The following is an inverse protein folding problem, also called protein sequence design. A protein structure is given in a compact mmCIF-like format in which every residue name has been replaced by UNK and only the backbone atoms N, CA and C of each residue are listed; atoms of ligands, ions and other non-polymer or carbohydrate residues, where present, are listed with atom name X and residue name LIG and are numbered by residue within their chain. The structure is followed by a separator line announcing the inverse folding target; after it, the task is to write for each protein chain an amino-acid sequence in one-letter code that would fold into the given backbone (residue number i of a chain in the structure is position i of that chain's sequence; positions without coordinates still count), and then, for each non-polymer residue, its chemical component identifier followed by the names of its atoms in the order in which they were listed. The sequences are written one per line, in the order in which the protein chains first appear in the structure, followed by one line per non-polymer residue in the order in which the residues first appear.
data_IF_526555115433
#
_entry.id   IF_526555115433
#
_cell.length_a   1.000
_cell.length_b   1.000
_cell.length_c   1.000
_cell.angle_alpha   90.00
_cell.angle_beta   90.00
_cell.angle_gamma   90.00
#
_symmetry.space_group_name_H-M   'P 1'
#
loop_
_entity.id
_entity.type
_entity.pdbx_description
1 polymer ?
#
# COMPACT_ATOMS: atom_id res chain seq x y z
N UNK A 1 -19.10 -6.74 -8.46
CA UNK A 1 -17.96 -5.70 -7.46
C UNK A 1 -18.48 -6.27 -6.07
N UNK A 2 -16.97 -5.94 -5.57
CA UNK A 2 -17.34 -6.31 -4.16
C UNK A 2 -17.83 -4.91 -3.45
N UNK A 3 -18.77 -5.54 -2.76
CA UNK A 3 -19.70 -4.43 -1.90
C UNK A 3 -18.96 -4.76 0.01
N UNK A 4 -18.39 -3.65 0.74
CA UNK A 4 -18.08 -4.22 1.61
C UNK A 4 -18.94 -3.35 2.70
N UNK A 5 -19.46 -4.72 3.99
CA UNK A 5 -20.15 -4.14 5.01
C UNK A 5 -19.16 -3.72 5.99
N UNK A 6 -18.08 -3.67 6.41
CA UNK A 6 -17.25 -2.84 6.99
C UNK A 6 -16.05 -2.93 6.78
N UNK A 7 -15.16 -1.44 7.33
CA UNK A 7 -14.05 -1.97 6.36
C UNK A 7 -12.83 -2.49 7.13
N UNK A 8 -12.90 -3.70 5.97
CA UNK A 8 -11.17 -4.68 6.19
C UNK A 8 -10.31 -4.45 6.57
N UNK A 9 -9.21 -5.54 7.33
CA UNK A 9 -7.52 -5.10 7.83
C UNK A 9 -6.96 -5.71 6.99
N UNK A 10 -5.98 -5.18 6.42
CA UNK A 10 -4.58 -6.23 6.13
C UNK A 10 -3.40 -5.82 7.20
N UNK A 11 -2.39 -6.99 6.97
CA UNK A 11 -0.81 -6.43 7.15
C UNK A 11 -0.01 -6.65 6.32
N UNK A 12 1.42 -6.04 6.80
CA UNK A 12 2.55 -7.06 6.12
C UNK A 12 3.26 -6.86 7.20
N UNK A 13 4.04 -7.85 7.13
CA UNK A 13 5.05 -8.57 7.75
C UNK A 13 6.47 -7.83 7.16
N UNK A 14 7.36 -7.14 7.43
CA UNK A 14 8.73 -6.03 7.25
C UNK A 14 9.52 -6.45 7.73
N UNK A 15 11.01 -7.11 6.97
CA UNK A 15 12.14 -6.90 7.00
C UNK A 15 13.10 -5.98 6.21
N UNK A 16 14.27 -5.49 7.13
CA UNK A 16 14.87 -4.28 6.87
C UNK A 16 16.56 -4.99 7.18
N UNK A 17 17.20 -4.64 5.80
CA UNK A 17 18.02 -5.91 5.76
C UNK A 17 18.57 -6.87 5.83
N UNK A 18 17.00 -7.81 5.76
CA UNK A 18 17.20 -9.05 6.01
C UNK A 18 17.17 -9.36 6.98
N UNK A 19 16.34 -8.61 8.62
CA UNK A 19 16.11 -8.86 9.62
C UNK A 19 14.67 -8.50 10.00
N UNK A 20 14.06 -9.40 10.70
CA UNK A 20 12.76 -8.89 11.03
C UNK A 20 12.82 -7.74 11.80
N UNK A 21 11.92 -6.39 11.28
CA UNK A 21 11.34 -5.53 11.81
C UNK A 21 9.82 -5.46 12.36
N UNK A 22 9.64 -5.79 12.73
CA UNK A 22 7.98 -6.09 12.94
C UNK A 22 6.67 -6.18 11.87
N UNK A 23 5.75 -5.37 12.05
CA UNK A 23 4.30 -5.81 11.71
C UNK A 23 3.46 -4.20 11.12
N UNK A 24 2.77 -4.30 10.17
CA UNK A 24 2.26 -2.89 9.87
C UNK A 24 0.98 -3.46 10.00
N UNK A 25 -0.07 -2.85 10.22
CA UNK A 25 -1.51 -3.40 10.33
C UNK A 25 -2.38 -2.19 9.83
N UNK A 26 -2.81 -2.28 9.05
CA UNK A 26 -4.07 -1.10 8.04
C UNK A 26 -5.41 -1.27 8.48
N UNK A 27 -6.29 -0.45 8.78
CA UNK A 27 -7.74 -0.22 8.18
C UNK A 27 -8.01 -0.11 6.66
N UNK A 28 -8.63 -0.53 5.52
CA UNK A 28 -8.59 -0.24 4.67
C UNK A 28 -10.03 0.20 4.46
N UNK A 29 -10.48 1.44 3.59
CA UNK A 29 -11.32 2.20 3.44
C UNK A 29 -12.40 1.53 2.39
N UNK A 30 -12.66 0.48 2.64
CA UNK A 30 -13.44 -0.76 1.60
C UNK A 30 -15.21 0.06 1.58
N UNK A 31 -15.57 0.51 2.59
CA UNK A 31 -17.05 1.46 2.43
C UNK A 31 -17.14 2.38 1.50
N UNK A 32 -15.84 2.63 0.98
CA UNK A 32 -16.10 4.42 0.31
C UNK A 32 -15.28 3.79 -0.82
N UNK A 33 -14.08 3.32 -0.85
CA UNK A 33 -13.37 3.16 -2.19
C UNK A 33 -13.26 1.65 -2.25
N UNK A 34 -14.55 0.63 -2.87
CA UNK A 34 -14.36 -0.67 -2.51
C UNK A 34 -13.63 -0.93 -3.83
N UNK A 35 -13.21 -0.96 -5.12
CA UNK A 35 -12.41 -0.66 -6.22
C UNK A 35 -11.16 -0.80 -5.87
N UNK A 36 -10.99 0.54 -5.17
CA UNK A 36 -9.16 0.97 -4.57
C UNK A 36 -8.76 -0.49 -3.69
N UNK A 37 -9.54 -0.57 -2.94
CA UNK A 37 -9.57 -1.39 -1.53
C UNK A 37 -9.16 -3.14 -2.18
N UNK A 38 -10.26 -3.74 -2.99
CA UNK A 38 -10.62 -5.34 -3.38
C UNK A 38 -8.98 -5.12 -4.10
N UNK A 39 -8.95 -4.15 -5.01
CA UNK A 39 -7.27 -4.47 -5.85
C UNK A 39 -6.32 -4.57 -4.62
N UNK A 40 -5.76 -3.74 -4.04
CA UNK A 40 -4.82 -3.58 -2.56
C UNK A 40 -4.89 -4.69 -1.73
N UNK A 41 -6.39 -5.44 -1.15
CA UNK A 41 -6.58 -6.53 -0.57
C UNK A 41 -6.19 -7.47 -1.06
N UNK A 42 -6.74 -7.93 -2.80
CA UNK A 42 -6.15 -8.96 -3.54
C UNK A 42 -4.96 -9.60 -3.46
N UNK A 43 -3.80 -8.29 -3.96
CA UNK A 43 -2.65 -8.41 -3.60
C UNK A 43 -1.60 -9.06 -2.29
N UNK A 44 -2.54 -8.85 -1.03
CA UNK A 44 -2.31 -9.02 -0.08
C UNK A 44 -2.60 -10.23 0.14
N UNK A 45 -3.76 -11.11 -0.31
CA UNK A 45 -4.01 -11.97 -0.26
C UNK A 45 -3.34 -12.96 -1.86
N UNK A 46 -2.78 -12.48 -2.64
CA UNK A 46 -2.22 -13.55 -3.36
C UNK A 46 -3.42 -13.54 -4.65
N UNK A 47 -3.30 -12.85 -5.73
CA UNK A 47 -4.05 -12.90 -6.48
C UNK A 47 -3.47 -13.84 -7.86
N UNK A 48 -4.14 -14.63 -8.76
CA UNK A 48 -4.31 -15.12 -10.00
C UNK A 48 -5.51 -14.55 -11.17
N UNK A 49 -4.69 -14.34 -11.82
CA UNK A 49 -5.34 -14.01 -13.62
C UNK A 49 -5.46 -15.03 -14.17
N UNK A 50 -6.52 -15.85 -14.48
CA UNK A 50 -6.54 -16.46 -15.40
C UNK A 50 -5.34 -18.02 -15.47
N UNK A 51 -4.60 -18.51 -14.67
CA UNK A 51 -3.81 -19.82 -14.17
C UNK A 51 -2.48 -19.16 -14.96
N UNK A 52 -2.20 -17.92 -14.49
CA UNK A 52 -0.95 -17.08 -14.57
C UNK A 52 -0.13 -17.51 -13.11
N UNK A 53 0.91 -16.71 -13.07
CA UNK A 53 1.63 -16.87 -11.91
C UNK A 53 0.52 -16.11 -10.82
N UNK A 54 0.98 -16.23 -9.21
CA UNK A 54 0.22 -15.14 -8.33
C UNK A 54 1.21 -13.90 -8.23
N UNK A 55 -0.01 -13.25 -8.22
CA UNK A 55 0.64 -11.62 -8.20
C UNK A 55 0.40 -11.25 -6.65
N UNK A 56 1.38 -10.70 -6.08
CA UNK A 56 1.36 -10.42 -4.35
C UNK A 56 1.89 -9.56 -4.11
N UNK A 57 1.92 -8.61 -2.81
CA UNK A 57 2.97 -7.55 -2.63
C UNK A 57 4.11 -8.57 -1.27
N UNK A 58 3.67 -9.82 -1.27
CA UNK A 58 4.81 -10.60 -0.86
C UNK A 58 6.26 -10.50 -1.44
N UNK A 59 7.00 -10.68 -0.69
CA UNK A 59 8.38 -10.36 -1.73
C UNK A 59 8.49 -8.97 -1.95
N UNK A 60 7.70 -8.31 -2.19
CA UNK A 60 7.86 -6.52 -3.06
C UNK A 60 8.85 -5.86 -1.76
N UNK A 61 9.22 -4.93 -2.47
CA UNK A 61 9.72 -3.89 -1.52
C UNK A 61 9.26 -2.56 -1.28
N UNK A 62 9.52 -1.88 -0.84
CA UNK A 62 9.61 -0.78 -0.73
C UNK A 62 10.48 0.41 -1.43
N UNK A 63 10.59 0.11 -2.57
CA UNK A 63 11.35 0.76 -3.41
C UNK A 63 12.09 2.25 -3.30
N UNK A 64 10.84 3.35 -2.68
CA UNK A 64 11.90 5.27 -2.60
C UNK A 64 11.15 4.99 -1.48
N UNK A 65 11.87 5.78 -0.65
CA UNK A 65 11.43 6.32 0.63
C UNK A 65 12.15 7.85 1.12
N UNK A 66 11.34 8.43 1.19
CA UNK A 66 11.46 10.07 1.25
C UNK A 66 11.57 10.41 3.20
N UNK A 67 12.32 10.76 3.40
CA UNK A 67 12.19 11.28 4.89
C UNK A 67 11.35 11.69 5.13
N UNK A 68 10.10 12.52 6.10
CA UNK A 68 9.16 13.54 6.01
C UNK A 68 8.20 13.75 4.92
N UNK A 69 8.21 13.04 4.08
CA UNK A 69 7.24 12.87 3.14
C UNK A 69 6.43 11.24 3.26
N UNK A 70 7.21 10.44 2.27
CA UNK A 70 6.25 9.01 2.17
C UNK A 70 7.25 7.90 2.04
N UNK A 71 6.35 6.54 2.18
CA UNK A 71 7.24 5.29 1.72
C UNK A 71 6.75 4.94 0.91
N UNK A 72 7.28 4.53 -0.53
CA UNK A 72 6.30 4.05 -1.86
C UNK A 72 7.07 2.23 -1.99
N UNK A 73 6.09 1.91 -2.38
CA UNK A 73 6.16 0.29 -2.89
C UNK A 73 4.95 -0.35 -3.48
N UNK A 74 5.25 -1.61 -4.08
CA UNK A 74 4.01 -2.02 -4.66
C UNK A 74 3.92 -2.45 -5.99
N UNK A 75 5.38 -2.20 -6.80
CA UNK A 75 6.08 -2.82 -7.59
C UNK A 75 6.54 -4.40 -7.76
N UNK A 76 5.29 -4.65 -8.25
CA UNK A 76 5.39 -6.09 -8.31
C UNK A 76 5.68 -6.77 -9.25
N UNK A 77 6.14 -6.43 -10.01
CA UNK A 77 6.39 -6.37 -11.38
C UNK A 77 8.28 -6.41 -11.61
N UNK A 78 8.50 -5.30 -11.13
CA UNK A 78 9.99 -5.05 -11.76
C UNK A 78 10.62 -4.28 -10.34
N UNK A 79 10.05 -4.14 -9.23
CA UNK A 79 10.89 -4.24 -7.77
C UNK A 79 11.41 -2.32 -8.20
N UNK A 80 11.21 -1.76 -8.96
CA UNK A 80 11.87 -0.01 -9.31
C UNK A 80 10.80 0.49 -9.43
N UNK A 81 9.70 0.68 -9.36
CA UNK A 81 8.74 1.52 -9.51
C UNK A 81 8.18 1.72 -11.00
N UNK A 82 8.75 1.30 -11.84
CA UNK A 82 7.79 1.02 -13.40
C UNK A 82 7.12 0.10 -13.46
N UNK A 83 7.06 -0.70 -13.25
CA UNK A 83 6.23 -2.27 -12.78
C UNK A 83 4.43 -1.64 -12.25
N UNK A 84 3.95 -1.38 -13.08
CA UNK A 84 2.22 -1.17 -12.72
C UNK A 84 1.57 -2.34 -13.36
N UNK A 85 0.28 -2.85 -12.44
CA UNK A 85 -0.81 -4.26 -13.15
C UNK A 85 -1.56 -4.08 -11.73
N UNK A 86 -3.11 -4.19 -12.26
CA UNK A 86 -4.15 -4.38 -11.34
C UNK A 86 -5.08 -5.36 -11.23
N UNK A 87 -5.39 -5.73 -10.45
CA UNK A 87 -6.75 -6.51 -10.46
C UNK A 87 -7.97 -6.43 -12.25
N UNK A 88 -7.53 -5.31 -12.31
CA UNK A 88 -8.73 -5.31 -13.63
C UNK A 88 -8.28 -5.47 -14.84
N UNK A 89 -6.78 -5.81 -14.93
CA UNK A 89 -5.95 -6.05 -16.07
C UNK A 89 -4.62 -4.79 -16.28
N UNK A 90 -4.69 -3.77 -16.72
CA UNK A 90 -3.68 -2.69 -16.65
C UNK A 90 -4.17 -1.43 -15.62
N UNK A 91 -4.18 -0.52 -15.90
CA UNK A 91 -4.25 0.62 -14.42
C UNK A 91 -5.96 0.74 -14.67
N UNK A 92 -5.99 1.43 -13.77
CA UNK A 92 -7.84 1.90 -13.49
C UNK A 92 -8.22 3.19 -12.80
N UNK A 93 -9.36 3.51 -13.01
CA UNK A 93 -9.56 5.29 -12.63
C UNK A 93 -9.81 5.66 -11.45
N UNK A 94 -9.28 6.94 -11.03
CA UNK A 94 -9.35 7.30 -9.77
C UNK A 94 -10.92 7.17 -9.33
N UNK A 95 -10.87 6.28 -7.80
CA UNK A 95 -12.44 5.88 -7.77
C UNK A 95 -13.02 7.36 -7.21
N UNK A 96 -12.62 8.14 -6.21
CA UNK A 96 -12.64 9.42 -5.67
C UNK A 96 -11.81 9.95 -4.96
N UNK A 97 -12.43 11.10 -4.77
CA UNK A 97 -11.33 11.86 -3.49
C UNK A 97 -11.65 12.29 -1.87
N UNK A 98 -12.63 11.25 -1.66
CA UNK A 98 -13.23 11.70 -0.20
C UNK A 98 -12.42 11.87 0.87
N UNK A 99 -11.18 11.16 0.91
CA UNK A 99 -10.32 11.52 1.74
C UNK A 99 -9.50 12.41 1.66
N UNK A 100 -8.30 13.32 2.65
CA UNK A 100 -7.48 13.77 2.07
C UNK A 100 -6.17 13.58 3.26
N UNK A 101 -5.50 13.83 2.89
CA UNK A 101 -3.85 13.65 3.08
C UNK A 101 -3.35 14.77 4.33
N UNK A 102 -4.23 14.34 6.08
CA UNK A 102 -4.14 14.98 6.50
C UNK A 102 -3.44 14.92 7.83
N UNK A 103 -2.84 13.39 7.69
CA UNK A 103 -2.10 13.26 9.10
C UNK A 103 -1.11 11.72 8.52
N UNK A 104 0.06 11.39 8.92
CA UNK A 104 0.78 10.68 9.04
C UNK A 104 0.10 9.16 8.94
N UNK A 105 0.74 8.20 8.51
CA UNK A 105 0.03 6.33 8.35
C UNK A 105 -0.78 6.31 7.55
N UNK A 106 -1.29 7.49 6.36
CA UNK A 106 -2.15 7.00 4.82
C UNK A 106 -2.00 6.46 4.56
N UNK A 107 -2.57 5.44 3.87
CA UNK A 107 -2.22 4.95 2.45
C UNK A 107 -3.17 4.87 1.60
N UNK A 108 -2.12 5.93 0.16
CA UNK A 108 -2.54 6.35 -0.92
C UNK A 108 -2.21 5.54 -2.36
N UNK A 109 -2.91 6.02 -3.39
CA UNK A 109 -2.54 5.17 -4.43
C UNK A 109 -1.43 6.12 -5.44
N UNK A 110 0.15 5.57 -5.62
CA UNK A 110 0.99 6.00 -6.66
C UNK A 110 0.18 5.78 -7.90
N UNK A 111 0.68 6.85 -9.16
CA UNK A 111 0.01 7.05 -10.08
C UNK A 111 0.84 7.53 -10.84
N UNK A 112 0.64 7.84 -11.97
CA UNK A 112 1.98 8.53 -13.31
C UNK A 112 0.53 9.64 -14.00
N UNK A 113 -0.49 10.04 -13.11
CA UNK A 113 -1.40 10.82 -13.54
C UNK A 113 -2.80 10.70 -13.70
N UNK A 114 -3.66 11.69 -14.00
CA UNK A 114 -4.97 10.97 -13.48
C UNK A 114 -5.13 9.79 -14.51
N UNK A 115 -5.76 9.02 -13.33
CA UNK A 115 -6.51 7.22 -13.70
C UNK A 115 -5.96 6.30 -14.30
N UNK A 116 -4.41 6.23 -13.59
CA UNK A 116 -3.22 5.51 -13.71
C UNK A 116 -3.09 4.87 -12.46
N UNK A 117 -4.05 4.25 -11.47
CA UNK A 117 -3.68 3.71 -10.47
C UNK A 117 -3.72 1.91 -11.00
N UNK A 118 -2.57 1.14 -10.24
CA UNK A 118 -2.20 -0.05 -10.33
C UNK A 118 -1.99 -0.74 -9.28
N UNK A 119 -0.94 -1.55 -9.27
CA UNK A 119 -0.68 -2.02 -7.86
C UNK A 119 0.55 -1.12 -6.93
N UNK A 120 0.93 -0.21 -6.93
CA UNK A 120 1.58 0.48 -6.30
C UNK A 120 0.80 1.64 -5.51
N UNK A 121 1.37 1.78 -4.11
CA UNK A 121 0.82 2.76 -2.95
C UNK A 121 2.08 3.43 -2.33
N UNK A 122 1.65 4.40 -2.06
CA UNK A 122 2.69 4.83 -0.56
C UNK A 122 1.95 5.32 1.07
N UNK A 123 2.79 5.67 1.73
CA UNK A 123 2.04 5.40 3.19
C UNK A 123 2.79 6.30 3.56
N UNK A 124 1.73 7.51 4.17
CA UNK A 124 2.43 9.16 4.28
C UNK A 124 3.69 8.95 5.68
N UNK A 125 3.90 10.13 6.14
CA UNK A 125 4.91 9.83 7.11
C UNK A 125 4.90 11.54 7.85
N UNK A 126 3.97 12.32 7.32
CA UNK A 126 3.69 13.44 7.17
C UNK A 126 2.66 13.70 6.64
N UNK A 127 1.57 14.90 7.05
CA UNK A 127 0.14 15.77 6.02
C UNK A 127 1.40 15.73 4.72
N UNK A 128 0.52 15.30 3.59
CA UNK A 128 0.84 16.06 2.65
C UNK A 128 -0.35 16.36 1.64
N UNK A 129 -0.73 17.85 2.35
CA UNK A 129 -1.88 18.44 1.68
C UNK A 129 -2.03 18.70 -0.27
N UNK A 130 -0.65 18.60 -0.51
CA UNK A 130 -0.69 18.93 -2.33
C UNK A 130 -0.81 18.07 -2.40
N UNK A 131 -1.04 16.82 -2.37
CA UNK A 131 -1.33 15.29 -2.96
C UNK A 131 -2.87 15.22 -3.32
N UNK A 132 -3.78 16.08 -2.14
CA UNK A 132 -5.13 16.22 -2.07
C UNK A 132 -5.77 16.35 -3.94
N UNK A 133 -6.89 15.80 -3.98
CA UNK A 133 -7.50 15.61 -5.48
C UNK A 133 -6.89 14.61 -6.43
N UNK A 134 -5.47 14.40 -6.29
CA UNK A 134 -4.42 13.81 -7.15
C UNK A 134 -4.04 12.39 -7.26
N UNK A 135 -4.39 11.78 -5.47
CA UNK A 135 -4.39 10.47 -4.96
C UNK A 135 -5.08 10.47 -4.13
N UNK A 136 -5.66 8.78 -4.78
CA UNK A 136 -6.61 8.51 -3.92
C UNK A 136 -6.41 7.95 -2.29
N UNK A 137 -6.54 8.13 -1.26
CA UNK A 137 -6.85 7.81 -0.27
C UNK A 137 -7.71 6.85 0.19
N UNK A 138 -6.90 5.50 0.54
CA UNK A 138 -7.73 4.44 0.60
C UNK A 138 -7.27 3.54 1.84
N UNK A 139 -6.48 4.05 2.80
CA UNK A 139 -6.76 3.14 4.24
C UNK A 139 -6.07 4.06 5.07
N UNK A 140 -5.55 2.98 6.54
CA UNK A 140 -4.60 4.08 7.44
C UNK A 140 -3.91 2.87 8.34
N UNK A 141 -2.68 3.62 8.51
CA UNK A 141 -2.32 2.48 9.58
C UNK A 141 -2.80 2.47 10.65
N UNK A 142 -3.12 1.37 11.41
CA UNK A 142 -3.79 1.71 12.73
C UNK A 142 -2.70 0.86 13.79
N UNK A 143 -1.82 0.00 13.62
CA UNK A 143 -0.72 -0.41 14.19
C UNK A 143 0.78 -0.60 13.44
N UNK A 144 1.70 -0.58 14.50
CA UNK A 144 3.40 -0.68 13.73
C UNK A 144 3.59 1.22 13.58
N UNK A 145 3.39 1.96 13.99
CA UNK A 145 4.11 3.04 14.35
C UNK A 145 5.67 3.48 13.81
N UNK A 146 5.55 2.51 15.29
CA UNK A 146 7.53 2.42 14.99
C UNK A 146 7.84 1.96 14.73
N UNK A 147 7.68 0.51 13.59
CA UNK A 147 7.69 0.16 12.49
C UNK A 147 8.11 1.14 11.07
N UNK A 148 7.33 1.92 10.91
CA UNK A 148 7.25 2.96 9.88
C UNK A 148 8.20 3.89 10.37
N UNK A 149 8.19 4.24 11.21
CA UNK A 149 9.41 5.36 11.33
C UNK A 149 10.97 4.38 11.31
N UNK A 150 11.11 3.41 11.80
CA UNK A 150 12.32 2.47 11.24
C UNK A 150 11.87 2.31 9.43
N UNK A 151 11.06 2.33 8.91
CA UNK A 151 11.63 2.15 7.78
C UNK A 151 11.80 3.31 7.03
N UNK A 152 11.17 4.96 7.59
CA UNK A 152 11.13 6.27 6.89
C UNK A 152 12.65 6.40 7.32
N UNK A 153 13.10 6.13 8.25
CA UNK A 153 14.80 6.38 8.60
C UNK A 153 15.92 5.64 7.64
N UNK A 154 15.60 4.55 6.55
CA UNK A 154 15.92 3.92 5.60
C UNK A 154 15.78 4.84 4.37
N UNK A 155 15.51 6.10 4.18
CA UNK A 155 15.10 6.43 3.15
C UNK A 155 15.99 7.80 2.66
N UNK A 156 16.09 8.10 2.12
CA UNK A 156 17.42 9.75 1.69
C UNK A 156 16.21 10.17 0.66
N UNK A 157 16.76 11.86 0.58
CA UNK A 157 16.31 12.63 -0.24
C UNK A 157 16.41 12.38 -1.79
N UNK A 158 16.72 11.27 -2.04
CA UNK A 158 16.23 11.08 -3.48
C UNK A 158 15.47 9.86 -3.55
N UNK A 159 15.40 9.05 -2.43
CA UNK A 159 14.10 8.29 -2.20
C UNK A 159 14.37 6.75 -2.20
N UNK A 160 16.24 6.84 -2.75
CA UNK A 160 16.95 5.51 -2.78
C UNK A 160 17.06 4.75 -1.10
N UNK A 161 16.74 3.22 -0.97
CA UNK A 161 17.05 3.11 0.50
C UNK A 161 18.38 2.53 0.93
N UNK A 162 18.81 3.21 1.74
CA UNK A 162 20.29 2.27 2.90
C UNK A 162 19.87 0.93 3.19
N UNK A 163 19.02 0.17 3.37
CA UNK A 163 18.96 -0.86 3.33
C UNK A 163 17.69 -1.60 2.48
N UNK A 164 17.69 -2.81 1.89
CA UNK A 164 16.18 -3.38 1.29
C UNK A 164 15.21 -3.69 2.36
N UNK A 165 14.19 -2.78 2.08
CA UNK A 165 13.20 -2.92 3.18
C UNK A 165 12.11 -3.79 2.12
N UNK A 166 11.82 -5.49 2.65
CA UNK A 166 10.77 -6.09 1.59
C UNK A 166 9.59 -6.36 3.04
N UNK A 167 9.06 -7.12 1.63
CA UNK A 167 7.61 -7.84 2.76
C UNK A 167 7.84 -8.97 3.11
N UNK A 168 7.96 -9.51 3.93
CA UNK A 168 8.26 -11.11 4.05
C UNK A 168 6.84 -11.52 3.69
N UNK A 169 5.74 -10.99 4.31
CA UNK A 169 4.35 -11.48 4.64
C UNK A 169 3.53 -10.55 4.51
N UNK A 170 2.19 -10.79 3.94
CA UNK A 170 0.86 -9.84 4.01
C UNK A 170 -0.40 -10.60 3.47
N UNK A 171 -1.30 -10.33 4.20
CA UNK A 171 -2.62 -11.15 3.61
C UNK A 171 -3.75 -9.91 4.98
N UNK A 172 -5.23 -10.68 4.90
CA UNK A 172 -6.21 -9.62 5.49
C UNK A 172 -6.22 -10.36 6.91
N UNK A 173 -6.47 -9.90 7.78
CA UNK A 173 -6.84 -9.79 9.43
C UNK A 173 -8.13 -9.87 9.07
N UNK A 174 -8.52 -11.42 9.34
CA UNK A 174 -10.31 -11.93 9.49
C UNK A 174 -10.46 -11.24 11.29
N UNK A 175 -11.48 -10.44 11.56
CA UNK A 175 -11.86 -10.18 12.74
C UNK A 175 -12.66 -11.49 13.46
N UNK A 176 -12.68 -11.81 14.96
CA UNK A 176 -14.03 -12.43 14.86
C UNK A 176 -14.97 -12.00 15.25
N UNK A 177 -16.33 -12.74 14.63
CA UNK A 177 -17.21 -12.29 14.88
C UNK A 177 -18.02 -12.55 15.95
N UNK A 178 -17.90 -11.66 17.02
CA UNK A 178 -18.46 -11.67 18.40
C UNK A 178 -19.78 -11.15 18.22
N UNK A 179 -21.08 -12.09 18.00
CA UNK A 179 -22.43 -12.08 18.26
C UNK A 179 -22.73 -11.40 19.36
#
# INVERSE_FOLDING_TARGET
STVFKKNPKAFFDVSIGGNPAGRLTFELYGKDVPKTTSNFMSFCKGYKAGGAETLSYKYSIFHRVIPRFMCQGGDIINGDGTGSVSIYGGRFPDENFKYKHDKPGLLSMANAGPDTNGSQFFLTTVETPWLDGAHVVFGELTDGFKLLNKIEAQGTSTGQTRQKIEITECGEIEEETTE
#
